data_IF_704950413098
#
_entry.id   IF_704950413098
#
_cell.length_a   1.000
_cell.length_b   1.000
_cell.length_c   1.000
_cell.angle_alpha   90.00
_cell.angle_beta   90.00
_cell.angle_gamma   90.00
#
_symmetry.space_group_name_H-M   'P 1'
#
loop_
_entity.id
_entity.type
_entity.pdbx_description
1 polymer ?
#
# COMPACT_ATOMS: atom_id res chain seq x y z
N UNK A 1 -29.25 -14.79 0.89
CA UNK A 1 -28.01 -13.86 1.79
C UNK A 1 -27.38 -12.30 0.25
N UNK A 2 -26.52 -12.00 0.83
CA UNK A 2 -26.41 -10.63 -0.15
C UNK A 2 -24.75 -10.97 -0.64
N UNK A 3 -24.17 -11.90 0.23
CA UNK A 3 -22.75 -12.09 0.38
C UNK A 3 -22.69 -13.96 0.64
N UNK A 4 -22.15 -14.53 0.09
CA UNK A 4 -21.91 -15.86 0.03
C UNK A 4 -20.20 -16.01 0.43
N UNK A 5 -20.18 -17.13 0.80
CA UNK A 5 -18.42 -17.44 1.07
C UNK A 5 -18.75 -19.20 0.61
N UNK A 6 -17.40 -19.60 -0.10
CA UNK A 6 -17.88 -21.39 -0.38
C UNK A 6 -16.09 -21.66 -0.37
N UNK A 7 -15.91 -22.61 -0.11
CA UNK A 7 -14.62 -23.48 -0.08
C UNK A 7 -14.06 -23.89 -0.85
N UNK A 8 -13.25 -23.81 -2.04
CA UNK A 8 -13.31 -24.84 -2.89
C UNK A 8 -12.02 -24.93 -3.42
N UNK A 9 -11.58 -26.39 -3.28
CA UNK A 9 -9.98 -26.54 -3.40
C UNK A 9 -9.12 -26.29 -2.26
N UNK A 10 -8.10 -25.74 -2.07
CA UNK A 10 -7.23 -24.58 -1.27
C UNK A 10 -7.89 -23.35 -0.49
N UNK A 11 -8.58 -23.01 -1.70
CA UNK A 11 -8.88 -21.41 -1.77
C UNK A 11 -10.48 -21.03 -1.23
N UNK A 12 -10.91 -19.94 -1.55
CA UNK A 12 -12.41 -19.94 -1.22
C UNK A 12 -12.80 -18.64 -2.17
N UNK A 13 -14.31 -18.97 -2.57
CA UNK A 13 -14.44 -18.01 -3.46
C UNK A 13 -15.61 -17.07 -3.15
N UNK A 14 -15.69 -15.97 -3.17
CA UNK A 14 -16.60 -15.02 -2.41
C UNK A 14 -17.83 -14.64 -3.49
N UNK A 15 -19.04 -14.50 -3.33
CA UNK A 15 -20.04 -13.92 -4.31
C UNK A 15 -20.63 -12.81 -3.37
N UNK A 16 -20.60 -12.12 -4.18
CA UNK A 16 -21.17 -10.70 -4.04
C UNK A 16 -23.23 -10.58 -5.10
N UNK A 17 -23.92 -10.57 -4.46
CA UNK A 17 -25.03 -10.77 -4.64
C UNK A 17 -25.76 -9.15 -4.76
N UNK A 18 -24.70 -8.23 -4.56
CA UNK A 18 -25.10 -6.91 -4.48
C UNK A 18 -24.04 -5.55 -4.70
N UNK A 19 -24.84 -4.16 -4.35
CA UNK A 19 -23.31 -3.45 -4.46
C UNK A 19 -23.30 -2.76 -3.12
N UNK A 20 -22.18 -3.73 -2.36
CA UNK A 20 -22.05 -3.21 -0.72
C UNK A 20 -21.56 -1.69 -0.60
N UNK A 21 -21.37 -1.05 0.40
CA UNK A 21 -20.79 0.07 1.00
C UNK A 21 -19.65 0.13 0.68
N UNK A 22 -18.95 0.93 0.30
CA UNK A 22 -17.43 1.23 0.01
C UNK A 22 -16.53 0.87 1.62
N UNK A 23 -17.20 1.18 3.32
CA UNK A 23 -16.50 0.74 4.37
C UNK A 23 -16.65 -0.79 4.35
N UNK A 24 -18.15 -1.92 4.12
CA UNK A 24 -17.67 -2.99 3.57
C UNK A 24 -17.22 -3.93 2.57
N UNK A 25 -16.49 -3.24 1.35
CA UNK A 25 -15.92 -3.25 0.94
C UNK A 25 -13.95 -3.32 1.51
N UNK A 26 -14.02 -2.09 1.61
CA UNK A 26 -12.55 -2.54 2.23
C UNK A 26 -12.41 -3.65 3.70
N UNK A 27 -13.39 -3.85 4.65
CA UNK A 27 -13.36 -5.07 5.37
C UNK A 27 -13.46 -6.63 5.24
N UNK A 28 -14.46 -6.52 3.54
CA UNK A 28 -14.36 -7.86 3.06
C UNK A 28 -12.79 -7.95 2.17
N UNK A 29 -12.42 -7.09 1.75
CA UNK A 29 -10.46 -6.62 0.93
C UNK A 29 -9.78 -7.78 2.24
N UNK A 30 -10.02 -6.48 3.65
CA UNK A 30 -8.93 -7.00 4.59
C UNK A 30 -9.30 -8.13 4.56
N UNK A 31 -10.13 -9.02 4.99
CA UNK A 31 -10.34 -10.52 5.54
C UNK A 31 -10.04 -11.44 4.38
N UNK A 32 -10.15 -10.93 3.07
CA UNK A 32 -9.61 -11.94 1.81
C UNK A 32 -7.87 -11.81 1.23
N UNK A 33 -7.59 -10.71 1.84
CA UNK A 33 -6.22 -10.46 1.91
C UNK A 33 -5.40 -11.46 3.03
N UNK A 34 -5.64 -11.17 4.24
CA UNK A 34 -5.28 -12.41 5.56
C UNK A 34 -5.82 -13.32 4.74
N UNK A 35 -6.89 -13.77 4.66
CA UNK A 35 -6.71 -15.45 4.79
C UNK A 35 -5.66 -16.22 3.35
N UNK A 36 -5.66 -15.06 2.39
CA UNK A 36 -4.71 -15.52 1.21
C UNK A 36 -3.07 -15.42 1.47
N UNK A 37 -3.05 -14.48 2.98
CA UNK A 37 -1.33 -14.35 3.03
C UNK A 37 -1.35 -13.40 2.63
N UNK A 38 -1.53 -12.25 1.96
CA UNK A 38 -1.05 -11.21 1.73
C UNK A 38 -0.79 -10.13 2.51
N UNK A 39 0.08 -9.78 2.95
CA UNK A 39 0.69 -8.62 3.64
C UNK A 39 0.72 -7.70 3.12
N UNK A 40 0.87 -5.99 3.12
CA UNK A 40 1.09 -4.95 2.66
C UNK A 40 2.46 -4.40 2.38
N UNK A 41 2.53 -4.12 1.90
CA UNK A 41 4.39 -3.86 1.11
C UNK A 41 4.83 -2.62 2.11
N UNK A 42 3.90 -1.56 2.97
CA UNK A 42 4.23 -0.65 3.75
C UNK A 42 2.40 -0.02 4.58
N UNK A 43 3.13 0.44 5.86
CA UNK A 43 1.43 0.63 6.40
C UNK A 43 0.69 1.58 5.38
N UNK A 44 -0.65 1.32 6.09
CA UNK A 44 -1.31 2.21 5.50
C UNK A 44 -1.42 3.50 5.44
N UNK A 45 -1.40 4.41 4.88
CA UNK A 45 -2.02 5.71 4.43
C UNK A 45 -3.05 6.46 3.72
N UNK A 46 -3.54 7.09 4.55
CA UNK A 46 -5.13 7.47 3.95
C UNK A 46 -4.81 8.71 2.40
N UNK A 47 -5.35 7.99 1.69
CA UNK A 47 -5.26 8.84 0.55
C UNK A 47 -4.08 8.78 -0.50
N UNK A 48 -3.12 7.97 -0.10
CA UNK A 48 -1.77 7.25 -0.67
C UNK A 48 -1.73 6.12 -0.78
N UNK A 49 -1.33 6.13 -2.24
CA UNK A 49 -0.87 4.96 -3.14
C UNK A 49 0.41 4.53 -2.53
N UNK A 50 0.84 3.23 -2.17
CA UNK A 50 1.90 2.73 -1.78
C UNK A 50 2.48 1.46 -2.58
N UNK A 51 3.29 1.60 -3.77
CA UNK A 51 3.30 0.06 -4.33
C UNK A 51 4.78 -0.11 -4.48
N UNK A 52 5.73 -0.91 -4.19
CA UNK A 52 6.87 -1.71 -4.52
C UNK A 52 7.28 -2.39 -5.52
N UNK A 53 8.57 -1.97 -6.19
CA UNK A 53 8.77 -2.67 -7.19
C UNK A 53 10.71 -3.13 -6.47
N UNK A 54 10.96 -4.66 -7.40
CA UNK A 54 12.05 -4.92 -6.43
C UNK A 54 13.17 -5.86 -7.82
N UNK A 55 14.36 -5.35 -7.65
CA UNK A 55 15.53 -6.07 -8.55
C UNK A 55 16.68 -6.30 -8.42
N UNK A 56 17.61 -6.85 -8.89
CA UNK A 56 19.06 -6.77 -8.02
C UNK A 56 19.89 -6.13 -7.89
N UNK A 57 18.81 -4.08 -8.04
CA UNK A 57 19.68 -3.35 -7.42
C UNK A 57 19.33 -2.66 -6.37
N UNK A 58 17.49 -3.43 -5.92
CA UNK A 58 17.27 -2.99 -4.95
C UNK A 58 16.14 -2.92 -4.85
N UNK A 59 15.31 -2.48 -3.72
CA UNK A 59 13.76 -2.52 -3.76
C UNK A 59 13.82 -0.85 -3.69
N UNK A 60 12.39 -0.68 -4.30
CA UNK A 60 11.96 0.92 -4.77
C UNK A 60 10.45 1.00 -4.28
N UNK A 61 9.93 1.96 -4.06
CA UNK A 61 9.30 2.38 -3.56
C UNK A 61 8.35 3.62 -3.92
N UNK A 62 7.16 3.53 -4.19
CA UNK A 62 6.49 4.68 -4.61
C UNK A 62 5.22 5.49 -3.90
N UNK A 63 5.52 6.31 -3.90
CA UNK A 63 4.29 7.28 -3.32
C UNK A 63 3.60 8.28 -3.74
N UNK A 64 2.57 7.71 -4.40
CA UNK A 64 1.36 8.52 -5.06
C UNK A 64 0.21 9.15 -3.74
N UNK A 65 0.39 10.36 -3.88
CA UNK A 65 -0.71 11.51 -2.92
C UNK A 65 -1.87 11.97 -4.01
N UNK A 66 -2.89 11.37 -3.90
CA UNK A 66 -4.10 11.24 -4.37
C UNK A 66 -5.29 12.28 -3.97
N UNK A 67 -4.20 12.72 -2.73
CA UNK A 67 -4.85 14.10 -1.53
C UNK A 67 -4.92 15.70 -2.36
N UNK A 68 -5.38 16.17 -1.94
CA UNK A 68 -5.22 17.81 -2.25
C UNK A 68 -4.31 18.36 -0.47
N UNK A 69 -4.36 17.70 -0.34
CA UNK A 69 -3.64 17.64 1.70
C UNK A 69 -2.24 17.39 1.20
N UNK A 70 -1.27 18.26 1.78
CA UNK A 70 0.27 17.57 2.61
C UNK A 70 -0.01 16.11 3.26
N UNK A 71 1.06 15.63 2.34
CA UNK A 71 0.89 14.07 3.26
C UNK A 71 2.27 14.03 3.81
N UNK A 72 2.66 13.49 5.41
CA UNK A 72 4.07 13.33 5.92
C UNK A 72 3.77 11.48 6.41
N UNK A 73 4.63 11.40 5.60
CA UNK A 73 4.42 9.23 5.47
C UNK A 73 5.54 8.89 6.70
N UNK A 74 5.47 8.33 8.09
CA UNK A 74 6.78 8.03 8.54
C UNK A 74 7.58 6.78 7.63
N UNK A 75 8.65 6.86 7.87
CA UNK A 75 9.27 5.76 7.12
C UNK A 75 10.12 4.95 8.37
N UNK A 76 10.14 4.08 7.69
CA UNK A 76 10.38 2.02 8.76
C UNK A 76 12.14 2.81 9.28
N UNK A 77 12.10 2.24 9.47
CA UNK A 77 13.66 2.19 10.01
C UNK A 77 14.39 2.14 8.73
N UNK A 78 15.68 2.26 8.60
CA UNK A 78 16.03 2.39 7.52
C UNK A 78 16.79 3.26 6.41
N UNK A 79 17.82 2.97 5.90
CA UNK A 79 18.11 4.35 5.06
C UNK A 79 17.51 3.99 3.51
N UNK A 80 17.07 5.58 3.25
CA UNK A 80 16.32 5.65 2.52
C UNK A 80 16.97 6.34 1.43
N UNK A 81 16.61 6.54 -0.04
CA UNK A 81 17.10 7.17 -1.04
C UNK A 81 16.24 7.83 -1.96
N UNK A 82 16.26 8.92 -2.20
CA UNK A 82 15.00 9.96 -2.98
C UNK A 82 15.17 10.02 -4.40
N UNK A 83 15.12 9.24 -5.12
CA UNK A 83 15.14 9.14 -6.19
C UNK A 83 14.77 10.43 -7.49
N UNK A 84 13.78 11.07 -7.04
CA UNK A 84 13.68 12.17 -7.73
C UNK A 84 14.04 13.55 -7.13
N UNK A 85 14.10 13.74 -6.01
CA UNK A 85 14.45 15.34 -5.59
C UNK A 85 16.22 15.16 -5.37
N UNK A 86 16.83 13.59 -4.63
CA UNK A 86 18.13 13.19 -4.75
C UNK A 86 18.54 13.39 -3.32
N UNK A 87 19.26 13.07 -2.88
CA UNK A 87 19.64 12.65 -1.35
C UNK A 87 18.65 11.70 -0.75
N UNK A 88 19.47 11.47 0.40
CA UNK A 88 18.65 11.18 1.67
C UNK A 88 17.42 11.27 2.09
N UNK A 89 16.11 10.74 2.81
CA UNK A 89 15.27 10.59 2.83
C UNK A 89 15.61 9.79 4.61
N UNK A 90 15.15 10.69 5.74
CA UNK A 90 15.01 10.46 6.92
C UNK A 90 13.77 10.54 7.89
N UNK A 91 13.43 9.46 8.11
CA UNK A 91 12.41 9.46 9.03
C UNK A 91 10.91 9.83 8.74
N UNK A 92 10.43 10.26 7.59
CA UNK A 92 9.65 10.57 6.49
C UNK A 92 9.71 11.63 5.56
N UNK A 93 8.76 10.57 4.68
CA UNK A 93 8.57 11.86 3.63
C UNK A 93 7.21 12.42 3.58
N UNK A 94 7.59 13.72 2.71
CA UNK A 94 6.32 14.48 2.76
C UNK A 94 6.33 14.84 0.98
N UNK A 95 4.95 14.86 1.38
CA UNK A 95 4.25 14.69 -0.48
C UNK A 95 3.22 15.93 -0.20
N UNK A 96 3.37 16.83 -0.89
CA UNK A 96 2.47 17.81 -1.68
C UNK A 96 1.50 17.27 -1.98
N UNK A 97 0.45 18.04 -2.38
CA UNK A 97 -0.79 18.16 -2.94
C UNK A 97 -0.74 17.39 -4.16
N UNK A 98 -1.01 16.07 -4.63
CA UNK A 98 -0.93 15.22 -5.99
C UNK A 98 0.48 14.68 -6.01
N UNK A 99 1.60 14.75 -5.22
CA UNK A 99 2.57 15.34 -5.31
C UNK A 99 2.91 13.01 -5.10
N UNK A 100 4.46 13.01 -5.57
CA UNK A 100 4.62 11.69 -6.20
C UNK A 100 6.26 11.74 -5.67
N UNK A 101 6.63 10.47 -4.66
CA UNK A 101 8.03 9.94 -4.44
C UNK A 101 7.98 8.84 -4.67
N UNK A 102 9.45 8.86 -5.12
CA UNK A 102 10.21 7.53 -5.65
C UNK A 102 11.68 7.10 -4.57
N UNK A 103 11.52 6.05 -3.68
CA UNK A 103 12.49 6.05 -2.85
C UNK A 103 12.76 4.42 -2.88
N UNK A 104 14.45 5.05 -2.52
CA UNK A 104 15.24 3.56 -2.84
C UNK A 104 15.26 2.80 -1.44
N UNK A 105 15.20 2.05 -1.00
CA UNK A 105 15.43 1.24 0.34
C UNK A 105 17.01 1.15 0.44
N UNK A 106 17.70 1.20 1.04
CA UNK A 106 19.29 0.96 1.35
C UNK A 106 19.28 -0.03 2.21
N UNK A 107 19.78 -1.11 1.78
CA UNK A 107 19.67 -2.48 2.62
C UNK A 107 21.58 -2.38 2.83
N UNK A 108 22.01 -1.66 4.63
CA UNK A 108 23.11 -2.44 4.80
C UNK A 108 23.27 -3.21 4.98
#
# INVERSE_FOLDING_TARGET
>A
PCVTEHSYGKGKAYYLGTMPEEAFLAKLTARMCLEAGIQPVFPHQDGVEITQRENENGTFFFFLNHTTEEKRIPLPKGTWKDLLKGGAAEGEVCLEARDVAVLKLEIL
#
